data_IF_075708281588
#
_entry.id   IF_075708281588
#
_cell.length_a   1.000
_cell.length_b   1.000
_cell.length_c   1.000
_cell.angle_alpha   90.00
_cell.angle_beta   90.00
_cell.angle_gamma   90.00
#
_symmetry.space_group_name_H-M   'P 1'
#
loop_
_entity.id
_entity.type
_entity.pdbx_description
1 polymer ?
#
# COMPACT_ATOMS: atom_id res chain seq x y z
N UNK A 1 9.38 9.95 -14.64
CA UNK A 1 10.26 11.05 -14.63
C UNK A 1 9.86 12.29 -13.80
N UNK A 2 10.99 13.37 -13.01
CA UNK A 2 11.04 14.14 -11.94
C UNK A 2 10.26 15.95 -13.55
N UNK A 3 9.61 16.69 -11.93
CA UNK A 3 9.37 17.69 -13.39
C UNK A 3 9.73 19.01 -11.76
N UNK A 4 9.67 20.17 -12.34
CA UNK A 4 10.05 21.43 -11.21
C UNK A 4 9.44 21.05 -9.84
N UNK A 5 8.22 20.77 -9.87
CA UNK A 5 7.38 20.52 -8.41
C UNK A 5 8.14 19.37 -7.70
N UNK A 6 8.70 18.16 -8.21
CA UNK A 6 9.34 17.14 -7.54
C UNK A 6 10.87 17.83 -7.15
N UNK A 7 11.12 18.79 -8.07
CA UNK A 7 12.78 19.47 -7.35
C UNK A 7 12.42 20.40 -6.25
N UNK A 8 11.21 21.08 -6.65
CA UNK A 8 10.99 22.02 -5.28
C UNK A 8 11.00 20.93 -4.01
N UNK A 9 10.18 19.83 -3.76
CA UNK A 9 10.04 19.08 -2.42
C UNK A 9 11.51 18.58 -2.47
N UNK A 10 12.51 18.47 -3.06
CA UNK A 10 13.54 17.22 -3.21
C UNK A 10 14.01 18.64 -2.21
N UNK A 11 14.59 20.05 -2.76
CA UNK A 11 15.38 20.99 -2.05
C UNK A 11 14.50 21.96 -0.74
N UNK A 12 13.63 21.34 -0.81
CA UNK A 12 12.73 21.78 0.54
C UNK A 12 13.36 20.27 1.70
N UNK A 13 13.25 19.47 1.10
CA UNK A 13 13.79 18.11 1.99
C UNK A 13 15.00 18.01 3.09
N UNK A 14 15.81 17.88 1.36
CA UNK A 14 17.38 18.08 1.87
C UNK A 14 17.82 19.36 2.79
N UNK A 15 17.59 20.60 1.85
CA UNK A 15 17.84 21.82 2.86
C UNK A 15 17.14 21.85 4.36
N UNK A 16 16.64 21.28 4.70
CA UNK A 16 15.83 21.01 5.84
C UNK A 16 16.51 20.37 6.51
N UNK A 17 17.00 19.20 6.13
CA UNK A 17 17.85 18.08 6.80
C UNK A 17 19.22 18.83 6.93
N UNK A 18 19.93 19.55 5.72
CA UNK A 18 20.75 20.03 6.25
C UNK A 18 20.90 21.32 7.25
N UNK A 19 20.11 22.12 7.38
CA UNK A 19 19.89 23.23 8.26
C UNK A 19 19.93 22.79 9.47
N UNK A 20 19.34 21.65 9.79
CA UNK A 20 18.97 21.36 10.78
C UNK A 20 19.67 20.15 11.39
N UNK A 21 21.02 19.70 10.93
CA UNK A 21 22.08 18.54 10.64
C UNK A 21 21.14 17.06 11.01
N UNK A 22 20.12 16.96 9.78
CA UNK A 22 19.40 16.12 10.33
C UNK A 22 20.08 15.32 8.29
N UNK A 23 19.08 13.85 8.58
CA UNK A 23 19.73 13.09 6.95
C UNK A 23 18.49 13.04 6.32
N UNK A 24 18.36 12.66 5.24
CA UNK A 24 17.36 12.83 4.40
C UNK A 24 17.22 11.34 3.51
N UNK A 25 16.50 10.58 3.37
CA UNK A 25 16.18 9.25 3.06
C UNK A 25 15.65 9.61 1.81
N UNK A 26 15.85 8.13 0.50
CA UNK A 26 14.96 8.45 -0.69
C UNK A 26 14.07 7.20 -0.39
N UNK A 27 12.75 6.93 -0.41
CA UNK A 27 12.01 5.73 -0.54
C UNK A 27 11.42 5.46 -1.54
N UNK A 28 11.67 4.50 -2.68
CA UNK A 28 10.44 4.11 -3.31
C UNK A 28 9.51 3.07 -3.03
N UNK A 29 7.98 3.84 -2.96
CA UNK A 29 7.18 2.83 -2.89
C UNK A 29 5.84 2.06 -4.20
N UNK A 30 6.98 1.12 -4.33
CA UNK A 30 7.07 0.41 -5.15
C UNK A 30 6.33 -0.95 -4.88
N UNK A 31 4.85 -0.67 -4.40
CA UNK A 31 3.42 -1.66 -4.24
C UNK A 31 3.33 -2.42 -5.25
N UNK A 32 2.88 -1.47 -6.07
CA UNK A 32 2.26 -1.60 -7.28
C UNK A 32 3.24 -2.40 -8.64
N UNK A 33 3.72 -3.76 -8.71
CA UNK A 33 4.36 -4.22 -9.50
C UNK A 33 4.08 -4.19 -11.69
N UNK A 34 3.22 -3.44 -11.34
CA UNK A 34 2.71 -3.31 -12.91
C UNK A 34 3.19 -2.03 -13.48
N UNK A 35 3.34 -1.18 -12.84
CA UNK A 35 3.84 0.76 -13.13
C UNK A 35 5.20 0.74 -13.13
N UNK A 36 5.88 0.01 -12.30
CA UNK A 36 7.17 0.12 -12.06
C UNK A 36 8.82 -0.26 -12.56
N UNK A 37 9.35 0.79 -13.33
CA UNK A 37 10.27 0.21 -14.35
C UNK A 37 11.81 0.27 -13.40
N UNK A 38 12.26 -0.13 -13.44
CA UNK A 38 14.16 0.19 -13.17
C UNK A 38 14.73 1.34 -13.97
N UNK A 39 14.04 1.66 -15.05
CA UNK A 39 14.63 3.37 -16.05
C UNK A 39 14.22 4.28 -15.09
N UNK A 40 12.59 4.31 -14.41
CA UNK A 40 12.56 5.23 -13.91
C UNK A 40 13.14 6.09 -12.20
N UNK A 41 13.29 4.75 -11.66
CA UNK A 41 14.11 4.61 -10.49
C UNK A 41 15.71 4.99 -10.71
N UNK A 42 16.22 4.82 -11.61
CA UNK A 42 17.60 4.96 -12.06
C UNK A 42 17.27 6.35 -12.50
N UNK A 43 16.93 7.25 -13.44
CA UNK A 43 16.66 8.64 -13.54
C UNK A 43 15.82 9.54 -12.38
N UNK A 44 15.12 9.12 -11.36
CA UNK A 44 14.85 10.17 -10.40
C UNK A 44 16.26 10.09 -9.30
N UNK A 45 17.35 9.02 -9.55
CA UNK A 45 18.49 8.65 -8.50
C UNK A 45 19.43 9.88 -9.30
N UNK A 46 19.59 9.63 -10.87
CA UNK A 46 20.67 10.96 -11.60
C UNK A 46 20.03 12.29 -11.11
N UNK A 47 18.46 12.62 -11.45
CA UNK A 47 17.97 13.78 -11.38
C UNK A 47 18.76 14.23 -9.83
N UNK A 48 18.48 13.58 -8.77
CA UNK A 48 18.96 13.97 -7.23
C UNK A 48 20.48 14.18 -7.26
N UNK A 49 21.14 13.24 -8.15
CA UNK A 49 22.75 13.45 -8.42
C UNK A 49 22.81 14.91 -9.01
N UNK A 50 21.87 15.09 -9.87
CA UNK A 50 22.33 16.37 -10.91
C UNK A 50 21.77 17.45 -9.77
N UNK A 51 20.80 17.52 -9.30
CA UNK A 51 20.27 18.47 -8.18
C UNK A 51 21.83 19.06 -7.19
N UNK A 52 22.46 17.88 -6.97
CA UNK A 52 23.60 18.36 -6.05
C UNK A 52 23.06 17.46 -4.40
N UNK A 53 22.06 16.42 -4.59
CA UNK A 53 21.62 15.85 -3.08
C UNK A 53 22.18 14.09 -3.87
N UNK A 54 22.76 13.70 -2.66
CA UNK A 54 22.23 12.40 -1.98
C UNK A 54 21.86 11.64 -0.92
N UNK A 55 20.99 10.68 -0.90
CA UNK A 55 19.98 10.10 -0.21
C UNK A 55 21.64 9.74 1.38
N UNK A 56 20.99 9.66 2.24
CA UNK A 56 21.45 8.87 3.39
C UNK A 56 21.67 7.19 3.27
N UNK A 57 20.19 6.99 2.95
CA UNK A 57 19.88 5.55 2.58
C UNK A 57 18.81 5.79 1.47
N UNK A 58 18.83 4.94 0.55
CA UNK A 58 17.93 3.91 -0.65
C UNK A 58 17.03 2.91 -0.16
N UNK A 59 15.94 2.92 0.04
CA UNK A 59 15.03 1.76 0.17
C UNK A 59 13.70 1.21 -0.21
N UNK A 60 13.22 0.41 -0.90
CA UNK A 60 11.66 0.25 -1.67
C UNK A 60 10.88 -0.36 -0.31
N UNK A 61 9.51 0.08 -0.55
CA UNK A 61 8.65 -0.65 -0.49
C UNK A 61 8.70 -1.79 -0.10
N UNK A 62 9.15 -2.56 -1.38
CA UNK A 62 9.43 -3.98 -1.44
C UNK A 62 10.10 -4.46 -0.39
N UNK A 63 11.11 -4.16 0.04
CA UNK A 63 12.60 -4.57 0.69
C UNK A 63 11.82 -4.66 2.05
N UNK A 64 10.21 -4.59 2.43
CA UNK A 64 9.43 -4.59 3.89
C UNK A 64 8.47 -5.23 3.81
N UNK A 65 8.12 -5.70 2.34
CA UNK A 65 6.65 -6.66 2.28
C UNK A 65 6.56 -7.99 3.32
N UNK A 66 7.67 -8.35 3.77
CA UNK A 66 7.64 -9.62 4.79
C UNK A 66 6.75 -8.98 6.28
N UNK A 67 7.53 -7.83 6.70
CA UNK A 67 6.87 -6.99 7.62
C UNK A 67 6.11 -6.69 7.03
N UNK A 68 5.11 -5.94 6.31
CA UNK A 68 3.77 -5.74 5.81
C UNK A 68 3.04 -6.79 6.47
N UNK A 69 3.12 -7.77 5.87
CA UNK A 69 2.57 -9.21 5.63
C UNK A 69 2.19 -9.72 7.63
N UNK A 70 3.51 -9.46 8.32
CA UNK A 70 3.30 -10.01 9.97
C UNK A 70 2.20 -8.77 10.53
N UNK A 71 2.59 -7.20 9.80
CA UNK A 71 1.62 -6.35 10.46
C UNK A 71 0.14 -6.48 10.18
N UNK A 72 0.20 -7.03 9.01
CA UNK A 72 -1.49 -7.09 8.41
C UNK A 72 -2.22 -8.41 9.39
N UNK A 73 -1.08 -9.61 9.55
CA UNK A 73 -1.76 -10.73 10.49
C UNK A 73 -1.89 -10.22 11.94
N UNK A 74 -1.17 -8.93 12.07
CA UNK A 74 -1.29 -8.91 14.09
C UNK A 74 -2.90 -7.88 13.83
N UNK A 75 -3.20 -7.19 12.64
CA UNK A 75 -4.32 -6.39 12.78
C UNK A 75 -5.51 -7.71 12.37
N UNK A 76 -5.42 -8.44 11.72
CA UNK A 76 -7.12 -9.44 11.91
C UNK A 76 -6.72 -10.59 13.27
N UNK A 77 -5.39 -10.31 13.91
CA UNK A 77 -5.64 -11.30 15.10
C UNK A 77 -5.78 -9.96 15.95
N UNK A 78 -6.21 -9.17 15.87
CA UNK A 78 -7.13 -7.73 16.82
C UNK A 78 -8.42 -7.58 16.68
N UNK A 79 -9.01 -8.38 15.64
CA UNK A 79 -9.76 -7.74 14.59
C UNK A 79 -10.26 -6.62 14.53
N UNK A 80 -9.09 -6.12 14.01
CA UNK A 80 -9.11 -4.76 13.13
C UNK A 80 -8.88 -4.66 11.61
N UNK A 81 -9.18 -5.94 10.94
CA UNK A 81 -8.83 -6.44 9.44
C UNK A 81 -9.93 -7.43 9.16
N UNK A 82 -10.03 -7.49 8.10
CA UNK A 82 -11.05 -8.61 7.78
C UNK A 82 -10.68 -8.87 6.18
N UNK A 83 -11.12 -10.26 5.59
CA UNK A 83 -10.95 -10.54 4.09
C UNK A 83 -12.32 -10.32 4.13
N UNK A 84 -12.47 -9.47 2.84
CA UNK A 84 -13.80 -9.13 2.03
C UNK A 84 -14.08 -9.94 0.52
N UNK A 85 -14.87 -10.26 -0.02
CA UNK A 85 -15.14 -10.72 -1.27
C UNK A 85 -16.09 -10.05 -1.95
N UNK A 86 -16.26 -8.69 -1.72
CA UNK A 86 -17.05 -7.94 -2.42
C UNK A 86 -15.82 -7.68 -3.50
N UNK A 87 -16.50 -7.16 -4.55
CA UNK A 87 -15.88 -6.97 -5.91
C UNK A 87 -15.40 -4.99 -5.92
N UNK A 88 -15.04 -4.95 -6.98
CA UNK A 88 -14.86 -3.42 -6.45
C UNK A 88 -15.50 -2.53 -6.65
N UNK A 89 -16.77 -3.05 -7.71
CA UNK A 89 -17.86 -1.94 -7.80
C UNK A 89 -19.14 -2.41 -7.14
N UNK A 90 -18.81 -3.62 -5.91
CA UNK A 90 -20.17 -3.65 -4.91
C UNK A 90 -19.08 -2.65 -3.54
N UNK A 91 -18.07 -3.07 -3.71
CA UNK A 91 -17.19 -1.96 -2.35
C UNK A 91 -17.41 -0.56 -2.78
N UNK A 92 -17.73 -0.24 -4.06
CA UNK A 92 -17.43 1.43 -4.17
C UNK A 92 -19.47 1.65 -4.03
N UNK A 93 -20.39 0.90 -4.04
CA UNK A 93 -21.90 1.19 -3.63
C UNK A 93 -22.04 1.06 -2.03
N UNK A 94 -21.21 0.20 -1.55
CA UNK A 94 -21.10 -0.10 -0.12
C UNK A 94 -20.33 1.02 0.89
N UNK A 95 -19.36 1.92 0.14
CA UNK A 95 -18.44 3.37 0.43
C UNK A 95 -19.34 4.54 0.79
N UNK A 96 -20.61 4.36 0.30
CA UNK A 96 -21.66 5.53 -0.08
C UNK A 96 -20.82 6.95 -1.24
N UNK A 97 -21.28 7.79 -0.59
CA UNK A 97 -20.82 8.95 -1.23
C UNK A 97 -20.18 10.15 -0.13
N UNK A 98 -19.58 11.17 -0.88
CA UNK A 98 -19.20 12.08 -0.07
C UNK A 98 -20.25 12.62 1.47
N UNK A 99 -21.85 12.69 0.69
CA UNK A 99 -23.09 13.10 1.28
C UNK A 99 -23.86 12.06 1.98
N UNK A 100 -23.19 10.65 1.50
CA UNK A 100 -24.23 9.83 2.33
C UNK A 100 -23.45 8.24 2.64
N UNK A 101 -23.69 8.30 4.05
CA UNK A 101 -22.71 7.09 4.93
C UNK A 101 -22.50 6.15 3.99
N UNK A 102 -21.11 5.06 4.36
CA UNK A 102 -21.46 3.78 3.55
C UNK A 102 -21.99 2.84 4.46
N UNK A 103 -22.16 1.16 4.31
CA UNK A 103 -22.63 0.29 4.38
C UNK A 103 -22.24 -0.79 4.80
N UNK A 104 -21.78 -1.60 5.77
CA UNK A 104 -21.16 -2.50 6.47
C UNK A 104 -21.17 -3.81 5.32
N UNK A 105 -19.58 -4.14 5.07
CA UNK A 105 -19.90 -5.01 3.74
C UNK A 105 -20.49 -6.22 4.67
N UNK A 106 -21.16 -7.71 4.13
CA UNK A 106 -21.93 -8.26 4.47
C UNK A 106 -20.61 -9.36 5.37
N UNK A 107 -19.53 -9.50 4.78
CA UNK A 107 -18.30 -10.00 4.90
C UNK A 107 -17.36 -9.61 6.38
N UNK A 108 -17.52 -8.39 6.64
CA UNK A 108 -16.71 -7.29 7.97
C UNK A 108 -17.02 -8.14 9.09
N UNK A 109 -18.06 -9.48 9.53
CA UNK A 109 -17.52 -9.60 10.97
C UNK A 109 -17.46 -11.70 10.69
N UNK A 110 -16.61 -11.61 9.55
CA UNK A 110 -16.14 -13.32 9.86
C UNK A 110 -15.17 -13.18 11.16
N UNK A 111 -14.89 -14.44 11.77
CA UNK A 111 -13.96 -14.43 12.89
C UNK A 111 -12.46 -14.53 12.49
N UNK A 112 -11.90 -13.76 13.47
CA UNK A 112 -10.71 -13.55 13.23
C UNK A 112 -9.50 -14.87 12.70
N UNK A 113 -10.39 -16.53 13.12
CA UNK A 113 -9.46 -17.68 12.69
C UNK A 113 -9.87 -17.51 11.03
N UNK A 114 -11.36 -17.34 10.50
CA UNK A 114 -11.51 -17.24 9.23
C UNK A 114 -11.11 -16.11 8.61
N UNK A 115 -10.69 -15.10 8.61
CA UNK A 115 -10.04 -14.42 8.45
C UNK A 115 -7.93 -14.26 8.02
N UNK A 116 -7.49 -15.08 8.82
CA UNK A 116 -6.26 -15.70 8.90
C UNK A 116 -6.17 -16.58 8.30
N UNK A 117 -6.95 -17.44 8.14
CA UNK A 117 -7.08 -18.70 7.28
C UNK A 117 -7.49 -18.70 5.48
N UNK A 118 -8.00 -17.57 5.25
CA UNK A 118 -8.66 -16.33 4.17
C UNK A 118 -7.16 -15.75 3.61
N UNK A 119 -6.47 -14.60 4.26
CA UNK A 119 -5.06 -14.38 4.46
C UNK A 119 -4.10 -14.91 3.76
N UNK A 120 -3.97 -16.57 4.31
CA UNK A 120 -2.85 -17.10 4.36
C UNK A 120 -2.90 -17.91 3.15
N UNK A 121 -4.33 -18.06 2.64
CA UNK A 121 -4.87 -18.61 1.32
C UNK A 121 -4.80 -17.55 0.18
N UNK A 122 -4.79 -16.74 0.70
CA UNK A 122 -4.56 -15.27 -0.56
C UNK A 122 -3.41 -14.76 -1.08
N UNK A 123 -2.30 -15.37 -0.08
CA UNK A 123 -1.00 -14.91 0.10
C UNK A 123 -0.17 -16.38 -0.64
N UNK A 124 -1.04 -17.51 -0.85
CA UNK A 124 -0.40 -18.85 -1.13
C UNK A 124 -0.89 -18.80 -2.72
N UNK A 125 -1.70 -17.68 -3.19
CA UNK A 125 -2.38 -17.70 -4.85
C UNK A 125 -3.41 -18.90 -5.04
N UNK A 126 -4.21 -19.02 -3.66
CA UNK A 126 -5.50 -19.79 -4.47
C UNK A 126 -6.77 -19.07 -4.85
N UNK A 127 -6.37 -17.60 -4.51
CA UNK A 127 -8.04 -16.77 -4.96
C UNK A 127 -7.14 -16.03 -6.35
N UNK A 128 -8.00 -15.50 -7.27
CA UNK A 128 -8.07 -14.74 -8.67
C UNK A 128 -7.68 -13.74 -8.65
N UNK A 129 -7.25 -12.84 -9.19
CA UNK A 129 -7.21 -11.11 -8.85
C UNK A 129 -8.53 -10.50 -8.76
N UNK A 130 -9.09 -9.58 -7.87
CA UNK A 130 -9.79 -8.51 -7.57
C UNK A 130 -11.00 -9.66 -7.01
N UNK A 131 -10.90 -11.05 -6.30
CA UNK A 131 -11.86 -11.97 -5.94
C UNK A 131 -11.54 -11.85 -4.26
N UNK A 132 -11.09 -11.44 -3.81
CA UNK A 132 -10.63 -11.15 -2.28
C UNK A 132 -10.02 -10.02 -2.03
N UNK A 133 -9.89 -8.96 -1.00
CA UNK A 133 -8.88 -8.11 -0.61
C UNK A 133 -9.07 -8.29 1.11
N UNK A 134 -7.80 -7.63 1.33
CA UNK A 134 -7.95 -7.12 2.83
C UNK A 134 -8.99 -5.81 3.13
N UNK A 135 -9.29 -5.71 3.88
CA UNK A 135 -9.72 -4.17 4.28
C UNK A 135 -9.56 -4.17 6.03
N UNK A 136 -9.09 -2.79 6.20
CA UNK A 136 -9.03 -2.48 7.94
C UNK A 136 -10.59 -2.22 8.25
N UNK A 137 -10.32 -2.31 9.44
CA UNK A 137 -12.40 -2.17 10.09
C UNK A 137 -12.41 -1.34 10.97
N UNK A 138 -12.58 0.04 10.34
CA UNK A 138 -12.24 1.13 10.84
C UNK A 138 -14.12 1.84 10.91
N UNK A 139 -14.82 2.34 10.42
CA UNK A 139 -15.95 3.12 10.34
C UNK A 139 -16.77 3.23 8.80
N UNK A 140 -17.17 2.35 8.45
CA UNK A 140 -17.99 2.42 7.07
C UNK A 140 -19.02 4.22 7.39
N UNK A 141 -19.35 4.44 8.36
CA UNK A 141 -20.25 5.79 8.26
C UNK A 141 -19.44 7.02 8.56
N UNK A 142 -17.82 7.14 8.70
CA UNK A 142 -17.16 8.17 9.06
C UNK A 142 -17.48 8.65 7.64
N UNK A 143 -17.24 10.36 8.06
CA UNK A 143 -17.50 11.57 7.33
C UNK A 143 -15.87 11.48 6.47
N UNK A 144 -14.77 11.33 6.63
CA UNK A 144 -13.86 10.97 6.10
C UNK A 144 -13.70 9.81 5.27
N UNK A 145 -14.27 9.77 3.83
CA UNK A 145 -14.62 8.65 2.86
C UNK A 145 -13.52 7.36 2.87
N UNK A 146 -11.71 7.78 3.06
CA UNK A 146 -11.01 7.52 3.20
C UNK A 146 -10.62 6.25 4.22
N UNK A 147 -11.49 6.70 5.43
CA UNK A 147 -11.95 5.99 6.54
C UNK A 147 -12.76 5.05 6.47
N UNK A 148 -13.56 4.92 5.44
CA UNK A 148 -14.69 3.43 5.59
C UNK A 148 -13.83 2.33 5.03
N UNK A 149 -13.64 1.75 6.28
CA UNK A 149 -13.02 0.43 5.98
C UNK A 149 -12.03 0.07 4.52
N UNK A 150 -10.87 0.88 4.41
CA UNK A 150 -10.32 1.01 2.95
C UNK A 150 -9.12 -0.15 2.58
N UNK A 151 -9.40 -0.75 1.62
CA UNK A 151 -8.15 -2.08 1.28
C UNK A 151 -6.94 -1.60 1.32
N UNK A 152 -6.21 -2.87 1.79
CA UNK A 152 -4.97 -3.25 2.57
C UNK A 152 -3.91 -3.50 1.83
N UNK A 153 -4.90 -4.96 1.37
CA UNK A 153 -4.17 -5.26 0.43
C UNK A 153 -4.75 -5.88 -0.55
N UNK A 154 -4.42 -6.58 -2.09
CA UNK A 154 -4.92 -6.81 -3.30
C UNK A 154 -4.17 -7.72 -3.57
N UNK A 155 -5.12 -8.90 -4.20
CA UNK A 155 -4.33 -10.30 -5.42
C UNK A 155 -4.02 -9.65 -6.93
N UNK A 156 -3.02 -10.05 -6.73
CA UNK A 156 -2.43 -9.27 -8.07
C UNK A 156 -1.18 -10.64 -8.53
N UNK A 157 -1.19 -11.74 -9.58
CA UNK A 157 -0.85 -12.65 -10.40
C UNK A 157 0.05 -12.19 -11.17
N UNK A 158 1.14 -10.86 -10.87
CA UNK A 158 2.52 -10.22 -11.90
C UNK A 158 3.61 -10.61 -11.11
N UNK A 159 4.91 -10.57 -11.60
CA UNK A 159 5.64 -10.92 -11.03
C UNK A 159 6.14 -9.17 -10.91
N UNK A 160 6.59 -9.05 -9.36
CA UNK A 160 7.33 -8.01 -8.66
C UNK A 160 8.68 -7.58 -9.43
N UNK A 161 8.86 -6.33 -9.97
CA UNK A 161 10.86 -5.75 -10.75
C UNK A 161 11.24 -6.10 -9.60
N UNK A 162 11.56 -6.29 -8.54
CA UNK A 162 12.29 -6.32 -7.35
C UNK A 162 12.10 -8.17 -6.52
N UNK A 163 10.76 -8.66 -6.34
CA UNK A 163 10.82 -9.54 -5.89
C UNK A 163 10.24 -10.47 -6.11
N UNK A 164 10.57 -10.57 -8.05
CA UNK A 164 10.61 -12.11 -8.85
C UNK A 164 8.86 -12.04 -8.35
N UNK A 165 8.66 -13.96 -8.41
CA UNK A 165 7.11 -14.15 -8.34
C UNK A 165 6.56 -14.94 -6.97
N UNK A 166 7.30 -13.70 -5.76
CA UNK A 166 7.42 -14.43 -4.38
C UNK A 166 5.91 -14.22 -3.81
N UNK A 167 5.34 -13.03 -4.42
CA UNK A 167 4.25 -12.45 -3.56
C UNK A 167 2.92 -12.40 -4.90
N UNK A 168 1.97 -12.70 -4.68
CA UNK A 168 0.99 -12.34 -5.33
C UNK A 168 -0.08 -11.53 -4.57
N UNK A 169 -0.14 -11.27 -3.75
CA UNK A 169 -0.73 -10.00 -2.79
C UNK A 169 0.51 -9.12 -2.23
N UNK A 170 -0.45 -7.67 -2.63
CA UNK A 170 0.87 -6.63 -2.34
C UNK A 170 0.00 -5.84 -1.29
N UNK A 171 0.66 -4.77 -0.73
CA UNK A 171 0.05 -3.82 0.11
C UNK A 171 -0.54 -2.85 -0.98
N UNK A 172 -1.06 -1.77 -0.38
CA UNK A 172 -1.61 -0.58 -0.61
C UNK A 172 -1.24 0.71 -0.67
N UNK A 173 -1.05 1.92 -0.88
CA UNK A 173 0.30 2.93 -0.86
C UNK A 173 0.11 3.32 0.99
N UNK A 174 -0.85 3.15 1.59
CA UNK A 174 -1.11 3.89 2.99
C UNK A 174 -1.28 2.77 4.07
N UNK A 175 -0.94 1.53 3.65
CA UNK A 175 -0.55 0.98 4.98
C UNK A 175 0.86 0.22 5.21
#
# INVERSE_FOLDING_TARGET
>A
YLHIGHAKAICLDFGIAARYGGVCNLRFDDTNPVNEGEEYVNAIIDDLKWLGYTPNIVCFGSDYFEKTYEMAVLLIKKGLAYVDDLSQEEMTKYRGTLTEPGTNSPFRNRTVEENLDLFERMRKGEFKDGEKTLRAKIDMASPNINMRDPVMYRILHVAHHRQGDKWCIYPMYDF
#
